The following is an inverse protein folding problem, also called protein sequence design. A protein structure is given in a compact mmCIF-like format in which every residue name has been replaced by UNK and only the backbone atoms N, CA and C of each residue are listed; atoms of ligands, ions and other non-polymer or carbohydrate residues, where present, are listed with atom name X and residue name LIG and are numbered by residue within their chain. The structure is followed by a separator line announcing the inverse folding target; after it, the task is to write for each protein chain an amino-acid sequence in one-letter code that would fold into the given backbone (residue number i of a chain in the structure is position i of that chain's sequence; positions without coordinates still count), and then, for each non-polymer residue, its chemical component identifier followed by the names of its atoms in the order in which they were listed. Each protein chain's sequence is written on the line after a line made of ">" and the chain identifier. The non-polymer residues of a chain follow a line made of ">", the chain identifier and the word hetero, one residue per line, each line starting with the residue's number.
data_IF_741171919495
#
_entry.id   IF_741171919495
#
_cell.length_a   1.000
_cell.length_b   1.000
_cell.length_c   1.000
_cell.angle_alpha   90.00
_cell.angle_beta   90.00
_cell.angle_gamma   90.00
#
_symmetry.space_group_name_H-M   'P 1'
#
loop_
_entity.id
_entity.type
_entity.pdbx_description
1 polymer ?
#
# COMPACT_ATOMS: atom_id res chain seq x y z
N UNK A 1 5.07 9.72 -0.35
CA UNK A 1 4.32 10.69 -0.46
C UNK A 1 2.68 10.33 -0.91
N UNK A 2 1.66 10.67 -0.72
CA UNK A 2 0.33 10.75 -1.19
C UNK A 2 -0.31 11.54 -1.62
N UNK A 3 -0.94 11.64 -2.88
CA UNK A 3 -1.58 12.97 -3.48
C UNK A 3 -3.16 12.50 -3.43
N UNK A 4 -3.81 13.76 -3.27
CA UNK A 4 -5.39 13.00 -3.06
C UNK A 4 -6.15 14.17 -3.29
N UNK A 5 -7.05 14.59 -4.21
CA UNK A 5 -8.39 15.24 -4.57
C UNK A 5 -9.85 14.90 -4.48
N UNK A 6 -10.57 15.24 -3.76
CA UNK A 6 -11.80 15.57 -3.65
C UNK A 6 -13.35 16.09 -4.69
N UNK A 7 -13.67 15.10 -5.30
CA UNK A 7 -14.94 15.58 -5.97
C UNK A 7 -15.94 15.07 -5.29
N UNK A 8 -16.95 16.53 -4.90
CA UNK A 8 -18.32 16.60 -4.38
C UNK A 8 -19.53 16.38 -5.35
N UNK A 9 -20.61 15.64 -5.05
CA UNK A 9 -21.91 15.87 -5.97
C UNK A 9 -22.80 16.17 -4.71
N UNK A 10 -22.65 17.71 -4.29
CA UNK A 10 -23.51 17.95 -3.56
C UNK A 10 -25.12 17.18 -3.61
N UNK A 11 -25.66 17.13 -4.71
CA UNK A 11 -27.04 16.51 -4.97
C UNK A 11 -27.12 14.99 -4.57
N UNK A 12 -26.29 14.47 -5.10
CA UNK A 12 -25.99 13.03 -4.87
C UNK A 12 -25.54 12.79 -3.17
N UNK A 13 -25.41 13.49 -2.47
CA UNK A 13 -24.59 13.30 -1.36
C UNK A 13 -23.36 12.09 -1.24
N UNK A 14 -22.44 12.41 -2.51
CA UNK A 14 -21.48 11.79 -2.91
C UNK A 14 -20.16 12.18 -2.87
N UNK A 15 -19.20 11.86 -2.03
CA UNK A 15 -18.16 12.57 -1.93
C UNK A 15 -17.11 11.30 -2.98
N UNK A 16 -15.81 11.63 -3.57
CA UNK A 16 -15.12 10.96 -3.87
C UNK A 16 -13.81 11.36 -4.14
N UNK A 17 -13.08 10.80 -3.63
CA UNK A 17 -12.02 11.14 -3.33
C UNK A 17 -10.32 10.46 -3.92
N UNK A 18 -10.28 9.93 -5.10
CA UNK A 18 -9.33 9.43 -5.93
C UNK A 18 -7.50 9.72 -5.19
N UNK A 19 -6.76 9.14 -4.71
CA UNK A 19 -5.59 9.05 -4.94
C UNK A 19 -4.28 8.62 -5.47
N UNK A 20 -3.44 8.99 -5.73
CA UNK A 20 -1.83 8.28 -5.62
C UNK A 20 -1.12 7.98 -4.30
N UNK A 21 -0.12 6.98 -4.29
CA UNK A 21 0.63 7.04 -3.18
C UNK A 21 2.08 6.33 -3.82
N UNK A 22 3.31 7.02 -3.27
CA UNK A 22 4.74 6.41 -3.33
C UNK A 22 5.30 6.47 -2.35
N UNK A 23 5.84 5.13 -1.99
CA UNK A 23 6.51 4.85 -0.55
C UNK A 23 7.38 4.09 -0.92
N UNK A 24 8.42 4.49 -0.16
CA UNK A 24 10.05 3.57 -0.03
C UNK A 24 9.81 2.98 1.27
N UNK A 25 10.07 1.51 1.27
CA UNK A 25 10.26 0.44 2.41
C UNK A 25 11.46 0.01 2.18
N UNK A 26 12.27 0.29 3.64
CA UNK A 26 13.80 -0.39 3.48
C UNK A 26 13.26 -1.69 4.85
N UNK A 27 13.39 -2.65 4.87
CA UNK A 27 13.83 -3.63 5.64
C UNK A 27 15.16 -4.32 6.00
N UNK A 28 15.32 -3.72 7.12
CA UNK A 28 16.58 -4.13 7.43
C UNK A 28 16.37 -5.32 8.24
N UNK A 29 16.47 -7.26 7.09
CA UNK A 29 16.56 -8.05 8.17
C UNK A 29 17.95 -8.44 8.20
N UNK A 30 18.50 -8.23 10.32
CA UNK A 30 19.71 -8.51 10.47
C UNK A 30 19.05 -10.34 10.96
N UNK A 31 19.04 -11.53 10.56
CA UNK A 31 18.70 -12.26 10.85
C UNK A 31 19.48 -13.42 9.74
N UNK A 32 20.30 -13.55 9.45
CA UNK A 32 21.23 -14.56 8.69
C UNK A 32 21.85 -15.20 9.49
N UNK A 33 21.86 -15.98 10.72
CA UNK A 33 22.52 -16.86 10.82
C UNK A 33 22.36 -18.33 10.23
N UNK A 34 22.43 -18.61 8.89
CA UNK A 34 22.70 -19.77 8.73
C UNK A 34 23.87 -20.67 9.05
N UNK A 35 23.87 -21.61 9.96
CA UNK A 35 24.67 -22.89 10.46
C UNK A 35 24.80 -23.55 9.61
N UNK A 36 25.42 -23.52 8.70
CA UNK A 36 26.00 -24.62 7.87
C UNK A 36 27.28 -24.94 7.93
N UNK A 37 28.08 -26.10 8.64
CA UNK A 37 28.72 -26.55 9.15
C UNK A 37 29.79 -26.35 8.86
N UNK A 38 30.19 -25.51 7.80
CA UNK A 38 31.67 -24.89 7.28
C UNK A 38 31.82 -23.65 6.69
N UNK A 39 30.75 -22.63 7.09
CA UNK A 39 30.73 -21.42 5.66
C UNK A 39 29.84 -20.69 6.80
N UNK A 40 30.81 -19.40 6.85
CA UNK A 40 30.07 -18.23 7.50
C UNK A 40 29.52 -17.25 6.58
N UNK A 41 28.50 -16.93 6.29
CA UNK A 41 28.10 -15.80 5.15
C UNK A 41 27.60 -14.80 5.76
N UNK A 42 28.34 -13.94 6.67
CA UNK A 42 27.65 -12.55 7.26
C UNK A 42 27.36 -11.42 6.34
N UNK A 43 26.58 -11.71 5.38
CA UNK A 43 26.01 -11.11 4.14
C UNK A 43 24.21 -10.07 4.15
N UNK A 44 23.95 -10.01 5.58
CA UNK A 44 22.66 -9.51 5.87
C UNK A 44 21.99 -8.54 4.51
N UNK A 45 21.40 -9.22 3.60
CA UNK A 45 20.77 -8.65 2.55
C UNK A 45 19.75 -7.66 3.25
N UNK A 46 19.83 -6.19 3.05
CA UNK A 46 19.08 -5.58 2.85
C UNK A 46 17.93 -4.87 2.00
N UNK A 47 16.84 -5.50 1.94
CA UNK A 47 15.76 -5.89 1.01
C UNK A 47 15.20 -3.91 1.01
N UNK A 48 15.60 -3.25 -0.06
CA UNK A 48 14.64 -2.02 -0.90
C UNK A 48 13.61 -2.02 -1.66
N UNK A 49 12.65 -1.61 -0.96
CA UNK A 49 11.56 -1.70 -2.11
C UNK A 49 10.57 -0.68 -2.07
N UNK A 50 10.31 -0.17 -3.38
CA UNK A 50 9.27 0.76 -3.79
C UNK A 50 7.71 0.42 -4.04
N UNK A 51 7.23 1.09 -3.54
CA UNK A 51 5.60 0.70 -3.70
C UNK A 51 4.63 2.13 -4.44
N UNK A 52 4.10 1.54 -5.04
CA UNK A 52 3.31 2.74 -5.90
C UNK A 52 2.24 1.86 -5.75
N UNK A 53 1.19 2.93 -5.58
CA UNK A 53 -0.25 2.83 -5.10
C UNK A 53 -1.46 3.86 -5.77
N UNK A 54 -2.27 3.55 -6.32
CA UNK A 54 -3.67 4.37 -6.64
C UNK A 54 -4.87 4.05 -6.39
N UNK A 55 -6.13 4.83 -6.10
CA UNK A 55 -7.04 4.33 -5.62
C UNK A 55 -8.14 5.46 -5.45
N UNK A 56 -9.46 4.79 -4.91
CA UNK A 56 -10.37 5.99 -4.93
C UNK A 56 -11.13 5.46 -3.47
N UNK A 57 -11.28 6.82 -2.43
CA UNK A 57 -12.34 6.42 -1.23
C UNK A 57 -13.89 7.46 -1.80
N UNK A 58 -14.64 6.31 -1.58
CA UNK A 58 -16.14 7.33 -1.74
C UNK A 58 -16.68 7.23 -0.76
N UNK A 59 -18.05 8.16 -0.02
CA UNK A 59 -18.26 8.70 0.73
C UNK A 59 -19.67 8.57 0.45
N UNK A 60 -20.69 7.52 0.92
CA UNK A 60 -22.37 7.92 -0.02
C UNK A 60 -22.99 8.40 0.94
N UNK A 61 -24.27 8.94 1.14
CA UNK A 61 -25.40 9.47 2.16
C UNK A 61 -24.61 9.60 3.75
N UNK A 62 -23.17 9.66 3.71
CA UNK A 62 -22.47 10.32 4.82
C UNK A 62 -22.16 8.83 5.76
N UNK A 63 -22.91 7.58 5.74
CA UNK A 63 -22.71 6.81 6.86
C UNK A 63 -22.12 5.15 5.71
N UNK A 64 -22.16 5.52 4.47
CA UNK A 64 -21.42 4.21 3.89
C UNK A 64 -20.08 5.16 3.04
N UNK A 65 -19.06 3.78 3.51
CA UNK A 65 -18.11 4.19 3.12
C UNK A 65 -17.10 3.51 2.57
N UNK A 66 -16.46 3.71 0.92
CA UNK A 66 -16.11 2.39 0.30
C UNK A 66 -14.28 2.88 0.01
N UNK A 67 -13.38 2.04 0.29
CA UNK A 67 -12.81 2.28 -0.60
C UNK A 67 -11.66 1.25 -1.20
N UNK A 68 -11.02 1.53 -2.50
CA UNK A 68 -10.27 0.68 -3.21
C UNK A 68 -9.07 1.19 -3.66
N UNK A 69 -7.86 0.24 -4.00
CA UNK A 69 -7.10 0.76 -4.55
C UNK A 69 -6.11 -0.87 -5.01
N UNK A 70 -4.86 -0.09 -5.54
CA UNK A 70 -4.21 -1.70 -6.30
C UNK A 70 -3.03 -0.31 -5.92
N UNK A 71 -1.81 -1.44 -5.53
CA UNK A 71 -0.58 -1.22 -5.25
C UNK A 71 0.36 -2.56 -5.73
N UNK A 72 1.30 -1.41 -6.89
CA UNK A 72 2.75 -2.31 -6.86
C UNK A 72 3.79 -2.11 -6.06
N UNK A 73 4.37 -3.27 -6.11
CA UNK A 73 5.77 -3.01 -5.11
C UNK A 73 6.86 -3.49 -6.11
N UNK A 74 8.35 -2.82 -6.04
CA UNK A 74 8.93 -3.18 -6.86
C UNK A 74 10.65 -3.04 -6.62
N UNK A 75 11.57 -3.58 -7.03
CA UNK A 75 12.59 -3.90 -5.75
C UNK A 75 13.59 -5.29 -5.26
N UNK A 76 14.11 -4.95 -4.38
CA UNK A 76 15.30 -6.36 -4.63
C UNK A 76 14.55 -7.60 -4.14
N UNK A 77 13.37 -7.82 -3.68
CA UNK A 77 12.89 -9.09 -3.36
C UNK A 77 11.31 -8.85 -4.11
N UNK A 78 11.22 -9.23 -5.17
CA UNK A 78 9.77 -9.58 -5.85
C UNK A 78 9.35 -8.35 -6.72
N UNK A 79 8.46 -8.45 -7.22
CA UNK A 79 7.29 -7.89 -8.24
C UNK A 79 6.28 -8.08 -7.74
N UNK A 80 5.43 -7.08 -7.24
CA UNK A 80 4.15 -7.82 -5.93
C UNK A 80 2.90 -6.96 -6.92
N UNK A 81 1.71 -7.42 -7.23
CA UNK A 81 0.83 -6.64 -7.21
C UNK A 81 -0.40 -6.96 -6.84
N UNK A 82 -0.93 -6.00 -5.51
CA UNK A 82 -1.78 -6.40 -4.82
C UNK A 82 -3.37 -5.41 -5.14
N UNK A 83 -4.69 -6.15 -4.69
CA UNK A 83 -5.78 -5.20 -4.69
C UNK A 83 -6.31 -5.17 -3.58
N UNK A 84 -6.86 -3.93 -2.82
CA UNK A 84 -6.74 -3.99 -1.34
C UNK A 84 -8.76 -3.05 -1.73
N UNK A 85 -9.54 -3.46 -0.85
CA UNK A 85 -10.78 -3.20 -1.32
C UNK A 85 -11.28 -3.43 -0.01
N UNK A 86 -12.00 -2.19 1.19
CA UNK A 86 -12.48 -2.11 2.13
C UNK A 86 -14.01 -1.35 2.11
N UNK A 87 -15.18 -1.95 2.93
CA UNK A 87 -16.28 -0.89 2.96
C UNK A 87 -16.31 -0.69 5.02
N UNK A 88 -17.32 -0.02 5.04
CA UNK A 88 -17.93 0.31 6.34
C UNK A 88 -18.64 1.32 6.16
N UNK A 89 -19.91 0.89 7.30
CA UNK A 89 -21.06 1.71 7.52
C UNK A 89 -20.93 2.25 9.06
N UNK A 90 -21.41 3.28 9.49
CA UNK A 90 -21.74 3.67 10.41
C UNK A 90 -23.44 3.85 10.71
N UNK A 91 -23.66 3.83 11.28
CA UNK A 91 -25.12 4.06 12.46
C UNK A 91 -25.72 5.23 12.70
#
# INVERSE_FOLDING_TARGET
>A
MRLTTTLTDLNKNVQVMPWVDARFQKEFSDDTDIKAADYHNTSGHNNAMGIFGAGINATIAHNFSLNTGVYVGTGDVDNDASVQAGMSYSF
#
